data_IF_275316007325
#
_entry.id   IF_275316007325
#
_cell.length_a   1.000
_cell.length_b   1.000
_cell.length_c   1.000
_cell.angle_alpha   90.00
_cell.angle_beta   90.00
_cell.angle_gamma   90.00
#
_symmetry.space_group_name_H-M   'P 1'
#
loop_
_entity.id
_entity.type
_entity.pdbx_description
1 polymer ?
#
# COMPACT_ATOMS: atom_id res chain seq x y z
N UNK A 1 -15.96 47.15 -34.96
CA UNK A 1 -17.33 47.91 -35.18
C UNK A 1 -17.85 47.51 -34.18
N UNK A 2 -17.97 48.06 -33.06
CA UNK A 2 -19.47 49.01 -32.36
C UNK A 2 -20.78 48.14 -32.43
N UNK A 3 -21.55 48.30 -31.67
CA UNK A 3 -21.97 48.03 -30.22
C UNK A 3 -23.12 48.13 -30.02
N UNK A 4 -23.57 47.20 -28.95
CA UNK A 4 -23.98 47.40 -27.39
C UNK A 4 -25.43 47.85 -27.91
N UNK A 5 -26.84 47.31 -26.95
CA UNK A 5 -27.96 47.75 -26.24
C UNK A 5 -28.47 46.85 -25.44
N UNK A 6 -28.61 47.90 -24.21
CA UNK A 6 -28.77 47.43 -22.65
C UNK A 6 -30.31 47.88 -22.22
N UNK A 7 -30.43 47.02 -21.51
CA UNK A 7 -31.82 46.83 -21.05
C UNK A 7 -31.90 47.13 -19.37
N UNK A 8 -32.90 48.30 -18.81
CA UNK A 8 -32.58 49.04 -18.04
C UNK A 8 -34.23 48.08 -16.51
N UNK A 9 -33.55 48.25 -15.63
CA UNK A 9 -34.45 48.63 -14.69
C UNK A 9 -34.06 48.79 -12.83
N UNK A 10 -34.45 50.04 -12.31
CA UNK A 10 -33.85 50.77 -11.18
C UNK A 10 -34.66 50.20 -9.71
N UNK A 11 -34.31 50.31 -8.58
CA UNK A 11 -35.02 50.82 -7.58
C UNK A 11 -34.11 51.38 -6.23
N UNK A 12 -34.15 52.84 -6.32
CA UNK A 12 -33.81 53.96 -4.98
C UNK A 12 -34.07 53.72 -4.25
N UNK A 13 -33.71 53.60 -2.75
CA UNK A 13 -33.78 54.29 -1.62
C UNK A 13 -32.95 55.28 -0.46
N UNK A 14 -33.21 56.34 -0.45
CA UNK A 14 -31.86 57.23 -0.28
C UNK A 14 -32.24 57.25 1.24
N UNK A 15 -31.49 58.31 2.18
CA UNK A 15 -31.26 59.38 2.87
C UNK A 15 -30.87 58.84 4.53
N UNK A 16 -29.94 59.93 4.75
CA UNK A 16 -29.27 60.96 5.53
C UNK A 16 -29.36 60.80 7.31
N UNK A 17 -28.53 61.66 8.26
CA UNK A 17 -27.85 62.71 8.05
C UNK A 17 -27.20 63.18 9.27
N UNK A 18 -26.22 63.73 9.25
CA UNK A 18 -25.34 65.09 10.15
C UNK A 18 -25.90 65.11 11.31
N UNK A 19 -25.18 65.89 12.48
CA UNK A 19 -24.10 66.67 12.31
C UNK A 19 -23.81 67.17 13.87
N UNK A 20 -22.10 67.54 13.87
CA UNK A 20 -21.25 68.32 14.70
C UNK A 20 -21.26 68.82 16.38
N UNK A 21 -20.06 68.85 16.86
CA UNK A 21 -19.49 69.02 17.68
C UNK A 21 -20.10 70.03 19.32
N UNK A 22 -19.79 69.54 20.31
CA UNK A 22 -19.00 70.60 20.89
C UNK A 22 -18.03 70.16 22.10
N UNK A 23 -16.86 70.60 22.25
CA UNK A 23 -15.77 70.91 23.18
C UNK A 23 -15.96 69.94 24.64
N UNK A 24 -15.09 69.44 25.46
CA UNK A 24 -14.06 70.30 26.06
C UNK A 24 -12.79 68.96 26.26
N UNK A 25 -11.48 69.92 26.96
CA UNK A 25 -10.17 69.14 27.22
C UNK A 25 -9.89 69.73 28.28
N UNK A 26 -8.99 69.37 29.33
CA UNK A 26 -8.12 68.15 29.12
C UNK A 26 -8.03 66.97 30.04
N UNK A 27 -7.00 65.97 29.90
CA UNK A 27 -5.58 65.63 30.83
C UNK A 27 -5.07 64.32 30.85
N UNK A 28 -4.24 63.79 30.85
CA UNK A 28 -3.27 63.44 29.89
C UNK A 28 -3.00 61.78 30.86
N UNK A 29 -2.81 60.85 29.80
CA UNK A 29 -1.78 59.62 29.86
C UNK A 29 -1.36 58.91 28.95
N UNK A 30 -0.29 58.44 28.66
CA UNK A 30 0.22 57.80 27.24
C UNK A 30 0.14 56.62 26.93
N UNK A 31 0.82 56.04 25.94
CA UNK A 31 1.25 54.81 25.76
C UNK A 31 0.63 53.94 24.39
N UNK A 32 0.83 52.79 23.74
CA UNK A 32 1.52 53.00 22.83
C UNK A 32 1.33 53.15 21.24
N UNK A 33 2.20 53.55 20.09
CA UNK A 33 1.99 53.34 18.62
C UNK A 33 2.05 51.71 18.36
N UNK A 34 0.64 51.44 17.80
CA UNK A 34 1.10 49.90 16.78
C UNK A 34 2.11 50.20 15.58
N UNK A 35 2.88 49.28 15.04
CA UNK A 35 3.27 49.53 13.98
C UNK A 35 2.37 48.65 13.08
N UNK A 36 2.25 49.40 11.87
CA UNK A 36 1.89 49.20 10.61
C UNK A 36 2.74 48.06 9.89
N UNK A 37 1.67 47.27 9.09
CA UNK A 37 1.42 46.10 8.36
C UNK A 37 2.86 46.59 6.96
N UNK A 38 3.46 45.84 7.27
CA UNK A 38 4.21 45.90 5.64
C UNK A 38 4.33 44.10 5.22
N UNK A 39 3.55 44.25 4.22
CA UNK A 39 3.40 43.75 2.90
C UNK A 39 4.70 43.05 2.61
N UNK A 40 4.85 41.68 2.81
CA UNK A 40 6.16 40.81 2.97
C UNK A 40 5.87 39.72 1.37
N UNK A 41 6.56 39.71 0.38
CA UNK A 41 6.43 38.99 -1.07
C UNK A 41 6.41 37.92 -0.57
N UNK A 42 5.78 37.01 -1.69
CA UNK A 42 5.56 35.50 -2.09
C UNK A 42 7.18 34.81 -1.88
N UNK A 43 7.26 33.66 -1.00
CA UNK A 43 8.43 33.10 -1.12
C UNK A 43 7.86 31.18 -1.14
N UNK A 44 8.42 31.18 -2.14
CA UNK A 44 7.90 29.67 -2.73
C UNK A 44 8.17 28.52 -1.92
N UNK A 45 7.26 27.98 -1.05
CA UNK A 45 7.33 27.20 0.40
C UNK A 45 7.89 25.50 -0.60
N UNK A 46 8.88 25.23 -0.13
CA UNK A 46 9.61 24.22 -0.83
C UNK A 46 8.81 22.77 -0.39
N UNK A 47 9.38 21.93 -0.94
CA UNK A 47 8.43 20.80 -0.81
C UNK A 47 9.12 20.21 1.45
N UNK A 48 8.17 20.17 1.72
CA UNK A 48 8.54 19.70 2.92
C UNK A 48 8.04 17.92 3.06
N UNK A 49 9.03 17.53 3.64
CA UNK A 49 9.41 15.80 3.77
C UNK A 49 7.35 15.58 4.22
N UNK A 50 6.59 14.71 3.57
CA UNK A 50 4.90 14.22 4.49
C UNK A 50 5.51 12.87 5.20
N UNK A 51 6.79 13.24 6.83
CA UNK A 51 6.97 12.45 7.57
C UNK A 51 6.49 12.95 8.97
N UNK A 52 4.89 12.50 8.84
CA UNK A 52 4.24 12.51 10.29
C UNK A 52 5.13 11.56 11.21
N UNK A 53 4.61 11.74 12.78
CA UNK A 53 5.33 10.84 14.28
C UNK A 53 4.47 9.59 14.03
N UNK A 54 4.22 8.69 12.68
CA UNK A 54 4.39 7.71 13.13
C UNK A 54 5.73 6.28 12.48
N UNK A 55 5.60 5.43 13.58
CA UNK A 55 6.84 4.54 13.63
C UNK A 55 6.55 3.89 12.24
N UNK A 56 7.97 4.04 11.47
CA UNK A 56 8.09 3.57 10.38
C UNK A 56 7.25 2.03 10.41
N UNK A 57 6.57 1.64 8.90
CA UNK A 57 5.93 0.12 9.21
C UNK A 57 6.72 -0.60 8.14
N UNK A 58 6.89 -2.09 7.77
CA UNK A 58 7.30 -2.63 7.05
C UNK A 58 6.34 -2.71 5.69
N UNK A 59 7.41 -2.78 4.56
CA UNK A 59 6.63 -2.85 3.10
C UNK A 59 6.12 -4.00 3.02
N UNK A 60 5.70 -4.77 3.66
CA UNK A 60 4.78 -5.90 3.94
C UNK A 60 5.38 -7.06 5.25
N UNK A 61 4.38 -8.21 5.16
CA UNK A 61 4.67 -9.32 6.10
C UNK A 61 5.98 -10.42 6.27
N UNK A 62 6.47 -10.26 5.18
CA UNK A 62 8.19 -11.06 4.76
C UNK A 62 7.16 -12.09 4.77
N UNK A 63 8.28 -12.93 3.72
CA UNK A 63 8.28 -14.46 4.12
C UNK A 63 10.41 -15.13 3.38
N UNK A 64 10.45 -15.90 3.57
CA UNK A 64 11.46 -16.40 3.43
C UNK A 64 11.53 -17.19 2.03
N UNK A 65 10.02 -16.59 1.19
CA UNK A 65 10.25 -17.49 -0.31
C UNK A 65 10.85 -16.21 -1.53
N UNK A 66 11.54 -16.80 -2.31
CA UNK A 66 12.83 -15.80 -3.19
C UNK A 66 11.13 -14.41 -4.08
N UNK A 67 11.64 -13.78 -4.38
CA UNK A 67 11.40 -12.34 -5.26
C UNK A 67 11.98 -12.15 -6.32
N UNK A 68 10.86 -12.63 -7.38
CA UNK A 68 11.89 -12.13 -8.52
C UNK A 68 10.61 -11.20 -9.90
N UNK A 69 10.92 -10.07 -9.84
CA UNK A 69 10.43 -8.47 -10.81
C UNK A 69 11.27 -8.67 -11.59
N UNK A 70 10.70 -8.70 -12.91
CA UNK A 70 11.56 -8.15 -13.88
C UNK A 70 11.25 -6.70 -14.17
N UNK A 71 12.50 -5.74 -14.53
CA UNK A 71 12.68 -4.84 -14.85
C UNK A 71 11.68 -3.92 -16.37
N UNK A 72 11.26 -3.10 -16.26
CA UNK A 72 10.97 -2.23 -17.54
C UNK A 72 11.39 -1.43 -17.73
N UNK A 73 11.07 -1.26 -19.32
CA UNK A 73 11.44 0.10 -20.05
C UNK A 73 13.26 0.63 -20.39
N UNK A 74 13.84 1.70 -19.99
CA UNK A 74 15.01 2.10 -20.82
C UNK A 74 15.86 1.79 -18.77
N UNK A 75 17.03 1.23 -18.86
CA UNK A 75 17.94 1.32 -17.87
C UNK A 75 18.13 1.86 -16.88
N UNK A 76 17.37 1.98 -15.67
CA UNK A 76 17.65 3.03 -14.47
C UNK A 76 19.22 3.16 -13.68
N UNK A 77 19.92 4.47 -13.01
CA UNK A 77 20.97 4.47 -12.56
C UNK A 77 20.75 4.23 -11.09
N UNK A 78 21.18 3.49 -10.34
CA UNK A 78 21.40 3.44 -8.80
C UNK A 78 22.09 4.66 -8.60
N UNK A 79 21.70 5.56 -7.35
CA UNK A 79 22.21 6.42 -7.23
C UNK A 79 22.23 6.81 -5.30
N UNK A 80 21.53 6.08 -4.78
CA UNK A 80 21.83 6.02 -3.39
C UNK A 80 21.70 4.36 -2.42
N UNK A 81 22.39 4.21 -1.80
CA UNK A 81 22.00 2.77 -0.68
C UNK A 81 22.28 3.38 0.14
N UNK A 82 21.12 2.65 1.11
CA UNK A 82 21.06 3.77 2.75
C UNK A 82 20.45 2.49 3.30
N UNK A 83 20.76 1.91 4.27
CA UNK A 83 20.44 1.05 5.63
C UNK A 83 19.51 1.91 6.71
N UNK A 84 18.77 1.77 7.59
CA UNK A 84 18.02 1.80 9.02
C UNK A 84 17.37 0.62 9.32
N UNK A 85 17.77 0.92 10.67
CA UNK A 85 17.17 0.49 11.80
C UNK A 85 15.77 0.81 12.07
N UNK A 86 14.71 0.23 12.41
CA UNK A 86 13.22 0.00 12.63
C UNK A 86 13.64 -1.09 14.41
N UNK A 87 11.87 -0.32 15.00
CA UNK A 87 11.86 -1.75 16.02
C UNK A 87 10.61 -2.63 15.43
N UNK A 88 11.75 -3.56 15.20
CA UNK A 88 11.07 -5.30 15.11
C UNK A 88 11.36 -5.44 13.40
N UNK A 89 12.49 -4.54 12.65
CA UNK A 89 13.10 -4.63 11.07
C UNK A 89 13.84 -3.76 11.19
N UNK A 90 14.47 -4.09 10.62
CA UNK A 90 15.63 -3.41 9.67
C UNK A 90 15.67 -3.22 8.38
N UNK A 91 15.93 -1.89 7.37
CA UNK A 91 15.80 -1.91 5.90
C UNK A 91 16.81 -1.35 5.38
N UNK A 92 17.07 -1.87 3.80
CA UNK A 92 17.83 -1.57 2.83
C UNK A 92 16.88 -0.73 1.97
N UNK A 93 17.25 0.56 1.39
CA UNK A 93 16.73 1.54 0.40
C UNK A 93 17.67 1.42 -0.80
N UNK A 94 17.10 0.81 -1.69
CA UNK A 94 17.91 1.05 -2.99
C UNK A 94 17.16 2.48 -3.71
N UNK A 95 17.67 3.66 -4.21
CA UNK A 95 17.16 4.64 -4.61
C UNK A 95 17.52 4.67 -6.45
N UNK A 96 16.88 5.29 -7.17
CA UNK A 96 16.94 5.21 -8.47
C UNK A 96 17.30 5.98 -9.35
N UNK A 97 17.47 6.57 -10.27
CA UNK A 97 17.17 7.60 -11.00
C UNK A 97 17.21 7.29 -12.96
N UNK A 98 15.94 7.45 -13.58
CA UNK A 98 15.94 7.28 -14.75
C UNK A 98 14.27 7.18 -15.42
N UNK A 99 14.04 6.80 -16.63
CA UNK A 99 12.16 6.84 -16.90
C UNK A 99 11.96 5.70 -16.90
N UNK A 100 12.38 4.22 -16.96
CA UNK A 100 12.42 3.21 -16.64
C UNK A 100 12.18 2.51 -15.23
N UNK A 101 12.10 1.35 -14.85
CA UNK A 101 11.59 0.28 -13.95
C UNK A 101 12.56 -0.18 -13.34
N UNK A 102 14.00 -0.43 -12.14
CA UNK A 102 14.40 -1.16 -11.95
C UNK A 102 13.68 -2.70 -11.74
N UNK A 103 14.29 -3.90 -12.15
CA UNK A 103 13.93 -5.32 -11.39
C UNK A 103 15.15 -5.21 -10.44
N UNK A 104 14.27 -6.96 -9.84
CA UNK A 104 14.73 -7.32 -9.28
C UNK A 104 14.86 -8.87 -8.53
N UNK A 105 15.94 -9.31 -7.91
CA UNK A 105 15.53 -11.08 -7.66
C UNK A 105 16.75 -11.14 -5.95
N UNK A 106 15.67 -11.44 -5.46
CA UNK A 106 15.93 -11.47 -3.50
C UNK A 106 15.73 -12.87 -3.24
N UNK A 107 16.47 -13.74 -2.48
CA UNK A 107 16.50 -14.73 -2.21
C UNK A 107 17.76 -15.88 -1.40
N UNK A 108 17.57 -16.83 -0.33
CA UNK A 108 18.86 -16.97 0.12
C UNK A 108 19.44 -17.77 -0.64
N UNK A 109 20.83 -17.68 -0.09
CA UNK A 109 22.27 -18.17 -1.08
C UNK A 109 23.07 -18.78 0.21
N UNK A 110 22.86 -20.45 -0.20
CA UNK A 110 24.15 -21.11 0.70
C UNK A 110 25.39 -20.20 0.38
N UNK A 111 25.98 -20.39 -0.78
CA UNK A 111 27.46 -20.04 -1.57
C UNK A 111 27.15 -18.22 -1.71
N UNK A 112 27.30 -17.77 -1.68
CA UNK A 112 27.34 -16.15 -1.88
C UNK A 112 28.72 -16.20 -3.20
N UNK A 113 28.13 -15.61 -4.42
CA UNK A 113 29.19 -16.07 -5.29
C UNK A 113 29.56 -14.45 -6.08
N UNK A 114 30.60 -14.37 -6.31
CA UNK A 114 30.77 -12.89 -7.75
C UNK A 114 29.98 -13.22 -8.83
N UNK A 115 29.00 -12.28 -9.02
CA UNK A 115 29.05 -12.20 -10.61
C UNK A 115 30.15 -12.06 -11.34
N UNK A 116 31.22 -11.39 -11.38
CA UNK A 116 32.15 -11.15 -12.73
C UNK A 116 33.38 -12.20 -12.54
N UNK A 117 33.69 -12.83 -11.08
CA UNK A 117 34.53 -13.83 -10.85
C UNK A 117 34.05 -14.80 -11.01
N UNK A 118 33.10 -15.51 -10.10
CA UNK A 118 32.49 -16.66 -9.65
C UNK A 118 33.35 -16.98 -8.30
N UNK A 119 33.98 -16.12 -7.94
CA UNK A 119 35.03 -16.74 -6.62
C UNK A 119 33.88 -16.22 -5.83
N UNK A 120 33.86 -16.96 -4.33
CA UNK A 120 33.38 -17.11 -3.44
C UNK A 120 33.06 -15.36 -2.62
N UNK A 121 32.01 -14.82 -2.06
CA UNK A 121 32.08 -13.96 -1.45
C UNK A 121 32.03 -14.06 0.32
N UNK A 122 32.87 -13.25 0.88
CA UNK A 122 32.47 -13.23 2.17
C UNK A 122 31.33 -12.41 2.66
N UNK A 123 30.24 -13.13 3.12
CA UNK A 123 29.57 -12.48 4.19
C UNK A 123 29.09 -12.53 5.59
N UNK A 124 29.69 -11.63 6.60
CA UNK A 124 29.27 -12.07 7.96
C UNK A 124 28.10 -12.10 8.54
N UNK A 125 27.68 -13.24 8.96
CA UNK A 125 26.11 -13.64 9.63
C UNK A 125 26.15 -14.88 9.40
N UNK A 126 24.96 -15.27 10.03
CA UNK A 126 24.96 -16.98 9.99
C UNK A 126 23.74 -17.49 8.95
N UNK A 127 22.87 -16.21 8.59
CA UNK A 127 22.68 -16.66 6.84
C UNK A 127 22.70 -15.48 5.89
N UNK A 128 23.31 -15.71 4.02
CA UNK A 128 22.97 -14.68 3.16
C UNK A 128 21.94 -14.60 2.25
N UNK A 129 21.43 -13.67 2.35
CA UNK A 129 20.30 -12.95 1.49
C UNK A 129 20.91 -12.14 0.33
N UNK A 130 21.05 -13.28 -0.81
CA UNK A 130 21.00 -12.11 -2.32
C UNK A 130 20.07 -11.46 -2.81
N UNK A 131 20.64 -10.40 -3.12
CA UNK A 131 19.97 -9.06 -3.60
C UNK A 131 20.76 -8.64 -5.41
N UNK A 132 19.86 -8.88 -6.43
CA UNK A 132 20.45 -8.52 -7.58
C UNK A 132 19.24 -7.69 -7.82
N UNK A 133 19.48 -6.52 -7.89
CA UNK A 133 19.05 -5.22 -8.80
C UNK A 133 19.20 -5.41 -10.11
N UNK A 134 18.42 -5.25 -11.14
CA UNK A 134 18.52 -5.68 -12.54
C UNK A 134 17.60 -4.77 -13.14
N UNK A 135 18.15 -4.52 -14.40
CA UNK A 135 17.51 -3.56 -15.23
C UNK A 135 18.54 -2.08 -15.31
N UNK A 136 19.35 -2.44 -14.52
CA UNK A 136 20.28 -1.38 -13.83
C UNK A 136 21.68 -0.48 -14.84
N UNK A 137 21.64 0.88 -15.56
CA UNK A 137 22.23 1.54 -16.07
C UNK A 137 24.09 1.61 -15.79
N UNK A 138 25.12 0.86 -16.69
CA UNK A 138 26.50 0.75 -16.16
C UNK A 138 26.94 2.37 -15.84
N UNK A 139 27.66 2.56 -15.18
CA UNK A 139 28.47 3.85 -14.98
C UNK A 139 28.47 4.86 -16.04
N UNK A 140 28.85 4.31 -17.18
CA UNK A 140 28.96 5.22 -18.51
C UNK A 140 27.70 5.29 -19.27
N UNK A 141 26.52 4.82 -18.80
CA UNK A 141 25.29 4.88 -20.30
C UNK A 141 24.24 5.73 -18.58
N UNK A 142 25.00 5.99 -17.51
CA UNK A 142 23.98 6.94 -16.87
C UNK A 142 23.20 7.86 -17.77
N UNK A 143 21.76 8.38 -17.16
CA UNK A 143 21.29 9.27 -17.55
C UNK A 143 22.00 10.40 -17.16
N UNK A 144 21.80 11.88 -18.47
CA UNK A 144 22.29 13.38 -18.18
C UNK A 144 22.27 13.78 -16.99
N UNK A 145 23.61 14.12 -16.10
CA UNK A 145 23.61 14.96 -14.86
C UNK A 145 23.10 13.96 -13.82
N UNK A 146 22.75 12.63 -13.78
CA UNK A 146 22.88 11.78 -12.53
C UNK A 146 24.36 11.05 -12.31
N UNK A 147 24.75 11.39 -11.07
CA UNK A 147 25.28 10.41 -10.47
C UNK A 147 25.19 8.79 -10.03
N UNK A 148 25.65 8.02 -10.82
CA UNK A 148 25.88 6.40 -9.97
C UNK A 148 26.46 6.39 -8.87
N UNK A 149 25.97 5.45 -7.94
CA UNK A 149 26.16 5.27 -6.96
C UNK A 149 27.71 4.59 -6.46
N UNK A 150 28.89 5.41 -6.31
CA UNK A 150 30.45 5.06 -6.36
C UNK A 150 30.61 3.64 -5.56
N UNK A 151 29.82 2.99 -4.96
CA UNK A 151 30.30 1.55 -4.14
C UNK A 151 30.15 2.24 -2.97
N UNK A 152 30.19 1.17 -1.67
CA UNK A 152 30.42 1.38 -0.18
C UNK A 152 30.69 0.44 0.86
N UNK A 153 31.03 -1.08 0.19
CA UNK A 153 30.93 -2.03 0.93
C UNK A 153 32.29 -2.05 1.88
N UNK A 154 32.00 -2.80 3.28
CA UNK A 154 30.69 -3.32 3.76
C UNK A 154 30.12 -1.98 4.41
N UNK A 155 28.78 -1.98 3.92
CA UNK A 155 27.62 -0.98 4.54
C UNK A 155 27.30 -1.85 5.97
N UNK A 156 27.58 -1.09 7.12
CA UNK A 156 26.55 -0.93 8.32
C UNK A 156 25.88 0.04 8.85
N UNK A 157 24.38 -0.54 10.16
CA UNK A 157 24.13 0.68 10.29
C UNK A 157 24.06 0.60 12.02
N UNK A 158 24.22 1.60 12.92
CA UNK A 158 24.00 1.31 14.11
C UNK A 158 22.73 1.31 14.74
N UNK A 159 22.26 0.05 15.58
CA UNK A 159 21.42 -0.52 16.49
C UNK A 159 20.65 -1.42 15.36
N UNK A 160 20.53 -2.20 13.81
CA UNK A 160 20.54 -3.26 13.63
C UNK A 160 19.95 -4.29 14.72
N UNK A 161 18.68 -4.80 13.83
CA UNK A 161 18.10 -5.75 14.82
C UNK A 161 18.70 -7.32 14.23
N UNK A 162 18.60 -7.37 12.97
CA UNK A 162 18.22 -8.31 12.13
C UNK A 162 20.03 -8.54 10.87
N UNK A 163 20.45 -7.49 10.59
CA UNK A 163 20.74 -7.01 8.96
C UNK A 163 22.36 -6.94 10.04
N UNK A 164 23.59 -7.74 9.96
CA UNK A 164 24.76 -7.46 10.28
C UNK A 164 25.96 -6.58 9.49
N UNK A 165 25.41 -7.11 8.28
CA UNK A 165 26.41 -6.24 7.07
C UNK A 165 25.75 -6.28 5.89
N UNK A 166 25.27 -5.17 4.75
CA UNK A 166 25.49 -5.36 3.45
C UNK A 166 26.52 -5.31 2.72
N UNK A 167 26.95 -6.31 2.10
CA UNK A 167 28.04 -6.46 0.95
C UNK A 167 27.70 -6.22 -0.36
N UNK A 168 28.45 -5.04 -1.36
CA UNK A 168 28.31 -4.93 -2.67
C UNK A 168 29.18 -6.10 -2.91
N UNK A 169 28.85 -6.86 -4.05
CA UNK A 169 29.26 -7.45 -5.34
C UNK A 169 30.08 -6.53 -6.59
N UNK A 170 29.18 -6.75 -7.49
CA UNK A 170 29.26 -6.08 -8.61
C UNK A 170 28.25 -5.66 -9.21
N UNK A 171 28.44 -4.34 -10.05
CA UNK A 171 27.73 -4.29 -11.59
C UNK A 171 28.45 -4.92 -12.93
N UNK A 172 27.85 -6.15 -13.55
CA UNK A 172 27.91 -6.62 -14.85
C UNK A 172 26.62 -6.58 -15.50
N UNK A 173 26.92 -5.99 -16.23
CA UNK A 173 25.81 -6.68 -17.29
C UNK A 173 24.10 -6.18 -17.17
N UNK A 174 24.29 -5.27 -16.77
CA UNK A 174 23.35 -4.21 -16.23
C UNK A 174 22.77 -5.13 -15.18
N UNK A 175 23.42 -5.90 -14.31
CA UNK A 175 22.65 -6.50 -12.82
C UNK A 175 23.75 -6.19 -11.59
N UNK A 176 23.27 -5.32 -10.63
CA UNK A 176 24.40 -4.97 -9.30
C UNK A 176 23.51 -6.12 -8.33
N UNK A 177 24.97 -7.05 -8.07
CA UNK A 177 24.47 -7.96 -6.83
C UNK A 177 24.75 -7.40 -5.61
N UNK A 178 24.27 -7.49 -4.58
CA UNK A 178 24.43 -7.42 -3.16
C UNK A 178 24.23 -8.41 -2.36
N UNK A 179 24.82 -8.86 -1.39
CA UNK A 179 24.67 -9.54 -0.36
C UNK A 179 24.43 -9.38 0.92
N UNK A 180 23.30 -9.38 1.31
CA UNK A 180 22.81 -8.82 3.16
C UNK A 180 23.10 -10.01 4.25
N UNK A 181 24.13 -9.86 5.23
CA UNK A 181 24.33 -10.97 6.33
C UNK A 181 23.65 -10.74 7.03
N UNK A 182 22.68 -11.97 7.55
CA UNK A 182 21.97 -11.72 8.69
C UNK A 182 22.17 -13.03 9.42
N UNK A 183 21.86 -12.38 11.15
CA UNK A 183 22.24 -13.93 11.93
C UNK A 183 21.35 -15.35 11.85
N UNK A 184 20.66 -15.30 10.68
CA UNK A 184 19.86 -16.61 10.56
C UNK A 184 19.03 -16.21 9.64
N UNK A 185 18.04 -17.19 8.72
CA UNK A 185 17.24 -16.69 7.66
C UNK A 185 15.93 -16.23 8.70
N UNK A 186 15.51 -15.14 7.97
CA UNK A 186 14.71 -14.31 8.41
C UNK A 186 13.88 -13.99 7.01
N UNK A 187 12.19 -13.74 7.85
CA UNK A 187 11.66 -12.89 6.59
C UNK A 187 11.80 -11.68 5.67
N UNK A 188 11.71 -11.42 4.85
CA UNK A 188 11.81 -10.46 4.28
C UNK A 188 10.50 -9.65 3.58
N UNK A 189 10.49 -8.80 3.28
CA UNK A 189 9.44 -8.01 2.08
C UNK A 189 9.89 -6.66 1.28
N UNK A 190 9.76 -7.19 -0.17
CA UNK A 190 10.53 -6.06 -1.04
C UNK A 190 9.13 -5.37 -1.90
N UNK A 191 9.45 -3.77 -1.61
CA UNK A 191 8.59 -3.15 -2.26
C UNK A 191 9.33 -1.95 -2.89
N UNK A 192 8.47 -1.97 -4.75
CA UNK A 192 9.14 -0.41 -4.83
C UNK A 192 8.12 0.75 -4.42
N UNK A 193 8.37 1.91 -4.39
CA UNK A 193 7.94 3.08 -4.37
C UNK A 193 8.69 4.16 -5.82
N UNK A 194 7.74 5.22 -5.99
CA UNK A 194 7.71 6.08 -6.81
C UNK A 194 8.19 7.09 -7.09
N UNK A 195 8.16 7.67 -5.76
CA UNK A 195 8.52 9.41 -5.10
C UNK A 195 9.01 9.23 -4.17
N UNK A 196 10.59 9.24 -4.53
CA UNK A 196 11.07 9.14 -5.20
C UNK A 196 10.88 8.18 -5.84
N UNK A 197 11.81 7.26 -6.89
CA UNK A 197 12.29 5.84 -7.14
C UNK A 197 13.04 5.35 -6.30
N UNK A 198 12.25 4.38 -5.37
CA UNK A 198 13.07 3.49 -4.85
C UNK A 198 12.72 2.26 -4.88
N UNK A 199 13.57 0.75 -4.61
CA UNK A 199 12.97 -0.23 -3.79
C UNK A 199 14.01 -0.62 -2.57
N UNK A 200 12.63 -0.91 -1.99
CA UNK A 200 12.54 -1.17 -0.12
C UNK A 200 12.71 -2.27 -0.12
N UNK A 201 14.10 -3.19 0.76
CA UNK A 201 14.15 -4.30 1.00
C UNK A 201 13.68 -4.61 2.89
N UNK A 202 12.84 -4.62 3.47
CA UNK A 202 12.57 -5.21 4.88
C UNK A 202 13.17 -6.57 5.22
N UNK A 203 14.33 -6.13 6.40
CA UNK A 203 14.48 -7.52 7.17
C UNK A 203 13.68 -7.90 8.14
N UNK A 204 13.07 -8.85 8.81
CA UNK A 204 11.89 -9.10 9.87
C UNK A 204 12.91 -9.65 10.77
N UNK A 205 12.67 -8.86 12.28
CA UNK A 205 13.27 -9.70 13.29
C UNK A 205 12.33 -10.75 13.90
N UNK A 206 11.19 -10.96 13.69
CA UNK A 206 10.53 -12.11 13.85
C UNK A 206 10.22 -12.55 12.50
N UNK A 207 9.98 -14.03 12.50
CA UNK A 207 8.83 -14.48 12.00
C UNK A 207 7.57 -14.70 11.89
N UNK A 208 6.91 -13.61 10.74
CA UNK A 208 5.40 -13.43 11.13
C UNK A 208 4.58 -15.13 11.06
N UNK A 209 3.74 -14.49 12.30
CA UNK A 209 3.11 -15.38 12.75
C UNK A 209 2.81 -16.38 11.62
N UNK A 210 2.88 -18.05 11.78
CA UNK A 210 2.51 -18.82 10.68
C UNK A 210 1.18 -18.37 10.38
N UNK A 211 0.53 -18.40 8.79
CA UNK A 211 -0.69 -17.94 8.64
C UNK A 211 -1.30 -18.89 9.55
N UNK A 212 -2.03 -18.30 10.79
CA UNK A 212 -3.05 -18.60 11.00
C UNK A 212 -3.70 -20.14 10.49
N UNK A 213 -3.57 -21.14 10.83
CA UNK A 213 -4.03 -22.35 10.29
C UNK A 213 -5.55 -22.00 10.56
N UNK A 214 -6.63 -22.57 8.82
CA UNK A 214 -8.08 -22.34 9.00
C UNK A 214 -8.41 -23.62 9.88
N UNK A 215 -9.07 -23.41 11.01
CA UNK A 215 -9.04 -24.63 11.91
C UNK A 215 -10.63 -24.54 12.63
N UNK A 216 -11.26 -23.70 12.43
CA UNK A 216 -12.74 -23.62 12.40
C UNK A 216 -13.79 -23.29 11.12
N UNK A 217 -14.59 -23.88 11.29
CA UNK A 217 -15.62 -23.80 10.16
C UNK A 217 -17.07 -22.67 10.58
N UNK A 218 -17.63 -21.96 9.32
CA UNK A 218 -18.50 -21.69 9.36
C UNK A 218 -19.60 -21.94 8.60
N UNK A 219 -20.73 -22.14 8.93
CA UNK A 219 -21.67 -22.21 7.83
C UNK A 219 -22.96 -20.91 8.04
N UNK A 220 -22.70 -20.36 6.76
CA UNK A 220 -23.73 -19.49 6.49
C UNK A 220 -24.86 -19.36 6.05
N UNK A 221 -26.35 -19.17 6.69
CA UNK A 221 -27.42 -19.55 6.29
C UNK A 221 -27.64 -18.90 4.78
N UNK A 222 -26.80 -18.37 3.83
CA UNK A 222 -26.45 -18.03 2.93
C UNK A 222 -26.29 -19.03 2.09
N UNK A 223 -26.26 -20.42 2.44
CA UNK A 223 -25.44 -21.78 1.44
C UNK A 223 -24.38 -21.66 1.36
N UNK A 224 -23.37 -21.55 1.86
CA UNK A 224 -21.94 -21.46 2.08
C UNK A 224 -21.50 -22.09 3.19
N UNK A 225 -20.66 -22.93 3.17
CA UNK A 225 -19.48 -22.82 4.83
C UNK A 225 -18.47 -22.35 4.44
N UNK A 226 -17.50 -22.14 5.32
CA UNK A 226 -15.78 -21.41 5.08
C UNK A 226 -15.39 -21.60 6.58
N UNK A 227 -14.40 -22.16 5.75
CA UNK A 227 -13.10 -21.89 6.91
C UNK A 227 -12.24 -20.81 7.57
N UNK A 228 -11.96 -20.70 8.77
CA UNK A 228 -11.02 -19.47 9.05
C UNK A 228 -10.47 -19.87 10.16
N UNK A 229 -9.53 -18.98 10.63
CA UNK A 229 -8.17 -18.70 11.76
C UNK A 229 -8.78 -18.92 13.02
N UNK A 230 -8.88 -19.71 13.64
CA UNK A 230 -9.73 -20.03 15.41
C UNK A 230 -9.34 -18.65 16.07
N UNK A 231 -8.19 -17.83 15.72
CA UNK A 231 -8.38 -16.52 16.46
C UNK A 231 -9.03 -15.79 15.94
N UNK A 232 -9.40 -16.17 14.98
CA UNK A 232 -10.37 -14.54 14.37
C UNK A 232 -11.81 -14.66 14.71
N UNK A 233 -12.81 -13.18 15.20
CA UNK A 233 -13.45 -12.98 15.15
C UNK A 233 -14.81 -13.38 13.97
N UNK A 234 -15.54 -14.34 14.34
CA UNK A 234 -17.11 -14.12 13.29
C UNK A 234 -18.15 -13.43 13.89
N UNK A 235 -19.26 -13.09 12.69
CA UNK A 235 -20.52 -12.45 13.31
C UNK A 235 -21.62 -13.38 13.36
N UNK A 236 -22.74 -13.37 14.43
CA UNK A 236 -23.31 -14.50 14.73
C UNK A 236 -24.80 -14.56 14.10
N UNK A 237 -25.18 -13.30 13.25
CA UNK A 237 -26.15 -13.45 12.21
C UNK A 237 -27.24 -12.84 12.77
N UNK A 238 -27.20 -11.91 13.97
CA UNK A 238 -27.81 -10.93 14.24
C UNK A 238 -28.36 -9.63 13.70
N UNK A 239 -27.28 -9.21 13.11
CA UNK A 239 -27.81 -7.43 12.18
C UNK A 239 -27.57 -7.76 10.76
N UNK A 240 -26.78 -8.75 10.48
CA UNK A 240 -26.59 -9.26 9.11
C UNK A 240 -26.42 -10.89 9.28
N UNK A 241 -26.28 -11.47 7.90
CA UNK A 241 -26.50 -13.27 8.02
C UNK A 241 -25.26 -13.64 8.62
N UNK A 242 -25.21 -14.44 9.00
CA UNK A 242 -24.23 -15.07 10.04
C UNK A 242 -22.69 -15.68 8.86
N UNK A 243 -21.75 -15.66 9.03
CA UNK A 243 -20.58 -16.44 8.55
C UNK A 243 -19.67 -14.84 7.18
N UNK A 244 -20.90 -14.06 7.69
CA UNK A 244 -20.11 -13.05 6.39
C UNK A 244 -19.03 -11.70 6.69
N UNK A 245 -18.54 -11.72 8.03
CA UNK A 245 -17.99 -10.92 8.52
C UNK A 245 -16.49 -11.68 9.22
N UNK A 246 -15.54 -11.17 9.30
CA UNK A 246 -14.57 -12.04 9.58
C UNK A 246 -13.30 -11.01 9.80
N UNK A 247 -12.56 -11.41 11.19
CA UNK A 247 -11.45 -10.04 11.51
C UNK A 247 -11.02 -10.66 13.29
N UNK A 248 -9.28 -10.53 12.59
CA UNK A 248 -8.71 -11.06 13.80
C UNK A 248 -8.74 -10.06 15.41
N UNK A 249 -9.53 -8.93 15.13
CA UNK A 249 -10.05 -8.78 16.65
C UNK A 249 -11.33 -9.01 17.08
N UNK A 250 -11.98 -9.05 18.18
CA UNK A 250 -13.54 -9.02 18.38
C UNK A 250 -14.45 -7.52 17.91
N UNK A 251 -14.99 -7.79 17.46
CA UNK A 251 -16.37 -6.88 16.63
C UNK A 251 -17.79 -6.90 17.03
N UNK A 252 -18.31 -5.63 16.91
CA UNK A 252 -19.54 -5.58 16.82
C UNK A 252 -19.95 -5.38 15.35
N UNK A 253 -21.30 -5.63 14.82
CA UNK A 253 -21.93 -4.76 13.86
C UNK A 253 -22.97 -4.04 13.84
N UNK A 254 -23.08 -2.78 13.76
CA UNK A 254 -23.91 -1.82 14.41
C UNK A 254 -25.14 -2.23 13.75
N UNK A 255 -26.28 -1.92 14.24
CA UNK A 255 -27.91 -1.73 13.42
C UNK A 255 -27.79 -0.47 12.04
N UNK A 256 -28.38 -1.40 11.26
CA UNK A 256 -28.23 -0.17 9.85
C UNK A 256 -26.98 1.04 9.39
N UNK A 257 -25.70 0.50 9.91
CA UNK A 257 -24.85 0.73 9.02
C UNK A 257 -24.29 0.16 7.56
N UNK A 258 -23.99 1.10 7.06
CA UNK A 258 -23.24 0.49 5.67
C UNK A 258 -21.63 0.61 5.95
N UNK A 259 -20.72 0.76 7.00
CA UNK A 259 -19.68 0.66 7.71
C UNK A 259 -19.07 -0.73 7.05
N UNK A 260 -17.81 -0.38 6.37
CA UNK A 260 -17.08 -1.56 6.49
C UNK A 260 -16.71 -2.37 7.79
N UNK A 261 -17.37 -3.21 8.29
CA UNK A 261 -16.99 -3.98 9.44
C UNK A 261 -16.23 -5.38 9.14
N UNK A 262 -14.99 -6.10 9.90
CA UNK A 262 -13.80 -6.83 9.46
C UNK A 262 -13.19 -6.61 8.14
N UNK A 263 -12.34 -7.40 8.48
CA UNK A 263 -11.04 -7.68 7.67
C UNK A 263 -11.36 -8.26 6.13
N UNK A 264 -12.52 -9.27 6.36
CA UNK A 264 -12.86 -9.88 5.23
C UNK A 264 -14.32 -10.37 5.33
N UNK A 265 -15.30 -9.99 4.25
CA UNK A 265 -16.57 -9.94 4.09
C UNK A 265 -16.82 -10.87 2.90
N UNK A 266 -18.01 -11.54 3.50
CA UNK A 266 -18.34 -12.26 2.15
C UNK A 266 -19.90 -11.93 2.15
N UNK A 267 -20.44 -11.48 1.07
CA UNK A 267 -21.74 -11.36 0.55
C UNK A 267 -22.49 -11.94 -0.83
N UNK A 268 -23.70 -12.39 -1.05
CA UNK A 268 -24.39 -13.56 -2.00
C UNK A 268 -25.28 -12.01 -2.12
N UNK A 269 -25.05 -11.95 -3.59
CA UNK A 269 -25.38 -10.35 -4.44
C UNK A 269 -26.72 -11.24 -5.55
N UNK A 270 -27.46 -10.37 -5.81
CA UNK A 270 -28.65 -11.19 -6.18
C UNK A 270 -28.12 -10.39 -7.82
N UNK A 271 -27.27 -10.49 -8.00
CA UNK A 271 -26.36 -9.71 -9.45
C UNK A 271 -25.59 -11.22 -10.12
N UNK A 272 -26.27 -11.05 -11.59
CA UNK A 272 -25.18 -12.00 -12.45
C UNK A 272 -24.24 -12.03 -12.23
N UNK A 273 -23.38 -13.25 -12.27
CA UNK A 273 -22.04 -13.14 -12.52
C UNK A 273 -21.32 -12.21 -12.95
N UNK A 274 -22.09 -12.59 -14.54
CA UNK A 274 -20.73 -11.16 -15.34
C UNK A 274 -20.77 -9.87 -14.99
N UNK A 275 -22.20 -9.32 -14.69
CA UNK A 275 -22.27 -8.03 -14.38
C UNK A 275 -21.46 -7.48 -13.08
N UNK A 276 -20.96 -8.55 -11.90
CA UNK A 276 -20.46 -8.22 -10.87
C UNK A 276 -18.97 -8.32 -11.30
N UNK A 277 -18.19 -8.77 -12.27
CA UNK A 277 -17.12 -8.87 -12.63
C UNK A 277 -16.54 -8.16 -13.69
N UNK A 278 -17.78 -7.43 -14.49
CA UNK A 278 -17.70 -6.53 -15.33
C UNK A 278 -16.94 -5.82 -15.05
N UNK A 279 -15.64 -4.82 -15.65
CA UNK A 279 -14.75 -3.71 -15.92
C UNK A 279 -15.57 -2.15 -15.12
N UNK A 280 -15.59 -1.84 -14.49
CA UNK A 280 -15.77 -0.56 -14.08
C UNK A 280 -15.11 0.75 -13.64
N UNK A 281 -15.33 1.87 -12.70
CA UNK A 281 -15.03 2.74 -12.47
C UNK A 281 -12.99 1.99 -12.15
N UNK A 282 -12.90 1.95 -11.21
CA UNK A 282 -11.67 0.93 -10.18
C UNK A 282 -10.71 0.58 -11.62
N UNK A 283 -9.78 0.78 -11.32
CA UNK A 283 -8.37 0.24 -11.77
C UNK A 283 -7.89 -1.20 -11.56
N UNK A 284 -8.08 -1.91 -12.48
CA UNK A 284 -8.29 -3.59 -12.42
C UNK A 284 -6.99 -3.81 -12.81
N UNK A 285 -5.93 -4.42 -11.40
CA UNK A 285 -4.95 -4.60 -11.38
C UNK A 285 -4.43 -5.70 -11.37
N UNK A 286 -4.99 -6.80 -11.34
CA UNK A 286 -5.18 -7.97 -11.63
C UNK A 286 -6.36 -8.93 -12.11
N UNK A 287 -6.38 -9.73 -12.76
CA UNK A 287 -7.75 -10.82 -13.15
C UNK A 287 -6.81 -12.24 -13.21
N UNK A 288 -7.88 -13.05 -12.50
CA UNK A 288 -7.42 -14.82 -12.74
C UNK A 288 -8.73 -15.37 -12.49
N UNK A 289 -8.97 -15.71 -13.69
CA UNK A 289 -9.82 -17.01 -13.58
C UNK A 289 -9.40 -18.12 -12.94
N UNK A 290 -10.37 -18.50 -12.44
CA UNK A 290 -10.64 -19.87 -11.01
C UNK A 290 -11.92 -20.66 -11.12
N UNK A 291 -11.57 -21.60 -10.09
CA UNK A 291 -12.48 -22.55 -9.90
C UNK A 291 -12.66 -22.86 -7.92
N UNK A 292 -14.18 -22.64 -7.54
CA UNK A 292 -14.12 -22.67 -6.19
C UNK A 292 -15.17 -23.68 -5.76
N UNK A 293 -14.87 -24.76 -5.69
CA UNK A 293 -15.94 -26.26 -5.31
C UNK A 293 -16.68 -26.28 -6.37
N UNK A 294 -15.93 -26.42 -7.59
CA UNK A 294 -16.33 -26.59 -9.03
C UNK A 294 -17.16 -25.78 -9.35
N UNK A 295 -17.34 -24.67 -9.03
CA UNK A 295 -18.23 -23.38 -9.59
C UNK A 295 -17.35 -22.58 -10.44
N UNK A 296 -17.35 -21.67 -11.60
CA UNK A 296 -16.96 -20.56 -12.03
C UNK A 296 -16.52 -19.68 -11.21
N UNK A 297 -15.17 -19.28 -11.45
CA UNK A 297 -14.99 -18.06 -10.04
C UNK A 297 -13.94 -16.76 -10.94
N UNK A 298 -13.83 -15.88 -10.31
CA UNK A 298 -12.63 -14.88 -10.62
C UNK A 298 -12.30 -14.18 -9.37
N UNK A 299 -10.45 -14.06 -9.53
CA UNK A 299 -10.63 -13.19 -8.33
C UNK A 299 -9.74 -12.04 -8.95
N UNK A 300 -10.08 -10.83 -8.44
CA UNK A 300 -9.58 -9.55 -9.07
C UNK A 300 -9.60 -8.92 -8.41
N UNK A 301 -7.98 -7.99 -8.36
CA UNK A 301 -7.65 -6.97 -7.81
C UNK A 301 -8.16 -5.70 -8.25
N UNK A 302 -8.60 -4.50 -7.34
CA UNK A 302 -8.53 -3.41 -8.04
C UNK A 302 -8.31 -2.45 -7.09
N UNK A 303 -7.91 -0.54 -7.91
CA UNK A 303 -7.91 0.26 -7.20
C UNK A 303 -8.92 0.97 -7.17
N UNK A 304 -9.47 1.85 -6.53
CA UNK A 304 -10.45 2.63 -6.24
C UNK A 304 -10.26 4.09 -6.93
N UNK A 305 -10.77 4.07 -8.53
CA UNK A 305 -10.68 5.34 -8.61
C UNK A 305 -11.44 6.89 -7.92
N UNK A 306 -11.90 6.97 -6.41
CA UNK A 306 -12.27 7.56 -5.81
C UNK A 306 -14.03 7.87 -6.40
N UNK A 307 -14.53 6.85 -7.21
CA UNK A 307 -16.15 7.04 -7.52
C UNK A 307 -16.80 5.47 -6.82
N UNK A 308 -17.39 5.63 -6.22
CA UNK A 308 -18.34 5.11 -5.21
C UNK A 308 -18.30 5.41 -3.87
N UNK A 309 -17.86 4.16 -2.89
CA UNK A 309 -17.81 3.70 -1.22
C UNK A 309 -16.38 4.25 -1.02
N UNK A 310 -15.54 4.51 -2.16
CA UNK A 310 -13.77 4.08 -1.28
C UNK A 310 -13.30 5.25 -2.42
N UNK A 311 -12.24 5.97 -1.10
CA UNK A 311 -11.40 7.14 -1.68
C UNK A 311 -10.39 7.11 -2.94
N UNK A 312 -9.95 7.55 -3.73
CA UNK A 312 -8.86 7.20 -4.71
C UNK A 312 -7.65 6.25 -4.32
N UNK A 313 -7.17 5.07 -4.44
CA UNK A 313 -6.11 4.73 -4.36
C UNK A 313 -5.96 3.10 -3.00
N UNK A 314 -7.64 3.28 -2.53
CA UNK A 314 -7.94 2.15 -1.91
C UNK A 314 -7.61 1.10 -2.61
N UNK A 315 -7.19 -0.10 -2.19
CA UNK A 315 -6.57 -1.47 -3.00
C UNK A 315 -8.38 -2.40 -2.28
N UNK A 316 -8.68 -3.25 -3.20
CA UNK A 316 -9.30 -4.41 -2.70
C UNK A 316 -9.25 -5.95 -3.60
N UNK A 317 -9.25 -6.70 -3.00
CA UNK A 317 -8.84 -8.12 -3.89
C UNK A 317 -10.50 -8.74 -3.18
N UNK A 318 -10.78 -9.23 -4.29
CA UNK A 318 -11.96 -9.92 -4.54
C UNK A 318 -12.31 -11.38 -5.14
N UNK A 319 -12.63 -12.30 -4.30
CA UNK A 319 -13.43 -13.30 -5.37
C UNK A 319 -14.76 -13.31 -5.21
N UNK A 320 -14.96 -13.49 -6.94
CA UNK A 320 -16.82 -13.45 -7.13
C UNK A 320 -16.30 -15.21 -7.90
N UNK A 321 -17.97 -15.73 -6.80
CA UNK A 321 -17.97 -17.04 -7.86
C UNK A 321 -19.68 -16.93 -7.70
N UNK A 322 -19.59 -17.50 -9.17
CA UNK A 322 -20.92 -17.79 -9.94
C UNK A 322 -21.93 -19.05 -9.19
N UNK A 323 -22.60 -18.58 -8.49
CA UNK A 323 -23.99 -19.38 -7.87
C UNK A 323 -25.08 -19.82 -8.67
N UNK A 324 -24.67 -19.33 -9.72
CA UNK A 324 -26.07 -20.19 -11.11
C UNK A 324 -27.22 -18.82 -10.70
N UNK A 325 -28.20 -19.72 -11.17
CA UNK A 325 -29.49 -18.96 -10.78
C UNK A 325 -30.59 -19.69 -9.86
N UNK A 326 -31.06 -19.51 -8.86
CA UNK A 326 -32.24 -19.96 -7.99
C UNK A 326 -33.77 -19.46 -8.20
N UNK A 327 -34.39 -19.88 -7.59
CA UNK A 327 -35.73 -19.48 -7.67
C UNK A 327 -36.55 -17.97 -7.72
N UNK A 328 -35.25 -17.38 -7.19
CA UNK A 328 -35.44 -15.94 -6.58
C UNK A 328 -34.54 -15.13 -7.60
N UNK A 329 -33.76 -15.55 -8.39
CA UNK A 329 -32.58 -15.32 -9.75
C UNK A 329 -31.79 -15.66 -9.73
N UNK A 330 -30.42 -14.51 -10.37
CA UNK A 330 -29.26 -14.86 -10.19
C UNK A 330 -28.78 -14.86 -8.94
N UNK A 331 -27.65 -15.50 -8.49
CA UNK A 331 -26.77 -15.78 -7.17
C UNK A 331 -25.37 -15.27 -7.85
N UNK A 332 -24.91 -14.39 -6.57
CA UNK A 332 -22.63 -14.62 -7.08
C UNK A 332 -22.30 -14.42 -5.89
N UNK A 333 -21.73 -14.96 -5.35
CA UNK A 333 -21.04 -15.00 -3.84
C UNK A 333 -19.96 -13.84 -4.10
N UNK A 334 -19.72 -12.54 -3.38
CA UNK A 334 -18.59 -12.01 -3.20
C UNK A 334 -17.54 -12.36 -1.96
N UNK A 335 -16.57 -12.76 -2.04
CA UNK A 335 -15.60 -12.79 -0.66
C UNK A 335 -14.72 -11.60 -1.10
N UNK A 336 -14.65 -10.51 0.35
CA UNK A 336 -13.44 -9.65 -0.11
C UNK A 336 -12.73 -9.32 0.92
N UNK A 337 -11.47 -8.48 0.38
CA UNK A 337 -10.65 -7.72 1.58
C UNK A 337 -10.56 -6.45 0.63
N UNK A 338 -10.53 -5.16 1.52
CA UNK A 338 -10.21 -3.65 1.45
C UNK A 338 -8.91 -3.36 2.26
N UNK A 339 -8.16 -2.48 1.38
CA UNK A 339 -7.49 -2.10 2.00
C UNK A 339 -7.34 -0.57 3.26
N UNK A 340 -8.05 -0.95 4.07
CA UNK A 340 -8.65 0.07 5.27
C UNK A 340 -7.30 0.05 6.02
N UNK A 341 -7.47 1.56 6.94
CA UNK A 341 -6.45 1.28 8.03
C UNK A 341 -6.51 0.29 9.01
N UNK A 342 -7.69 0.40 9.38
CA UNK A 342 -7.74 -0.35 10.47
C UNK A 342 -7.87 -1.95 10.20
N UNK A 343 -7.47 -2.14 8.93
CA UNK A 343 -6.96 -3.98 8.61
C UNK A 343 -5.51 -3.85 8.13
N UNK A 344 -5.03 -4.79 8.16
CA UNK A 344 -3.48 -5.24 7.61
C UNK A 344 -3.93 -5.77 6.18
N UNK A 345 -4.04 -5.02 5.44
CA UNK A 345 -4.57 -5.66 3.69
C UNK A 345 -3.49 -6.88 3.51
N UNK A 346 -2.60 -6.64 3.17
CA UNK A 346 -1.94 -8.06 3.12
C UNK A 346 -1.90 -9.12 3.21
N UNK A 347 -1.90 -9.25 5.01
CA UNK A 347 -2.29 -10.50 5.49
C UNK A 347 -3.68 -10.37 5.43
N UNK A 348 -4.81 -9.98 5.31
CA UNK A 348 -6.24 -10.42 5.29
C UNK A 348 -5.97 -10.79 3.64
N UNK A 349 -5.13 -10.47 2.38
CA UNK A 349 -5.53 -11.05 1.10
C UNK A 349 -4.79 -12.75 1.45
N UNK A 350 -4.00 -12.89 2.24
CA UNK A 350 -3.12 -13.94 2.62
C UNK A 350 -4.41 -15.38 2.99
N UNK A 351 -5.12 -14.54 3.91
CA UNK A 351 -6.14 -15.36 4.68
C UNK A 351 -7.23 -15.39 3.90
N UNK A 352 -8.05 -14.22 3.22
CA UNK A 352 -8.86 -14.78 2.10
C UNK A 352 -8.67 -15.60 1.33
N UNK A 353 -7.17 -15.41 0.73
CA UNK A 353 -6.61 -16.52 -0.78
C UNK A 353 -7.31 -18.44 -0.01
N UNK A 354 -6.62 -18.54 0.85
CA UNK A 354 -6.87 -19.32 1.84
C UNK A 354 -8.14 -20.11 1.88
N UNK A 355 -8.77 -18.95 2.83
CA UNK A 355 -10.55 -19.35 2.98
C UNK A 355 -11.17 -19.85 1.59
N UNK A 356 -11.14 -19.03 0.90
CA UNK A 356 -11.65 -19.13 -0.93
C UNK A 356 -11.73 -20.61 -1.08
N UNK A 357 -10.52 -21.11 -0.54
CA UNK A 357 -10.29 -22.96 -1.38
C UNK A 357 -10.58 -23.92 -0.37
N UNK A 358 -11.78 -22.83 0.63
CA UNK A 358 -12.38 -23.68 1.73
C UNK A 358 -13.98 -23.65 1.81
N UNK A 359 -13.97 -23.01 0.36
CA UNK A 359 -15.83 -22.73 0.60
C UNK A 359 -16.24 -23.98 0.19
N UNK A 360 -17.35 -24.23 0.86
CA UNK A 360 -18.55 -25.53 0.32
C UNK A 360 -19.63 -25.23 0.42
N UNK A 361 -20.74 -24.96 -1.17
CA UNK A 361 -21.87 -24.71 -1.19
C UNK A 361 -22.90 -25.58 -0.75
N UNK A 362 -23.98 -25.54 -0.13
CA UNK A 362 -24.85 -26.60 0.65
C UNK A 362 -26.13 -25.85 -0.43
N UNK A 363 -26.24 -26.83 -1.34
CA UNK A 363 -27.46 -26.68 -2.42
C UNK A 363 -27.30 -26.14 -4.05
N UNK A 364 -27.76 -27.01 -4.59
CA UNK A 364 -27.74 -26.43 -6.31
C UNK A 364 -29.35 -26.05 -6.59
#
# INVERSE_FOLDING_TARGET
MRLAGAGVCAALLLLTSCTTDDSTSPEAVPTPSSPTATEREDDPAGPTPDDGPGAAQPVGDGSTAEADVPGNGPPVALTEVELAAHDGFDRVVFRFAGEGDPGWEVGYTEQPRSQGSGGPVEVPGGAALGITLTNIALPGDAPDGVQPWEGGSPLTVAGANVLDTLVEDTLVEGRYTFFAGLDRERPFAVGALSSPQRLVVDLLAEEPAPAAALSQRCESPAGFSVAYPASWSVNSGLTVPACTRFAPEPFTVPAGTDARVGAITASVESIPFEAVVAPGAAEELSREETVVDGRTAVRIERVSAGEGLWPEGVRSTSYVVDLGGGEEGPRTLVVNTIDLREFDYSASVEVLDRMVQTLEFTGA
#
